data_IF_620295381211
#
_entry.id   IF_620295381211
#
_cell.length_a   1.000
_cell.length_b   1.000
_cell.length_c   1.000
_cell.angle_alpha   90.00
_cell.angle_beta   90.00
_cell.angle_gamma   90.00
#
_symmetry.space_group_name_H-M   'P 1'
#
loop_
_entity.id
_entity.type
_entity.pdbx_description
1 polymer ?
#
# COMPACT_ATOMS: atom_id res chain seq x y z
N UNK A 1 -36.79 -34.45 -0.59
CA UNK A 1 -35.64 -34.69 0.42
C UNK A 1 -34.07 -34.29 -0.52
N UNK A 2 -33.45 -34.51 -1.53
CA UNK A 2 -32.17 -34.44 -1.47
C UNK A 2 -32.28 -33.22 -2.04
N UNK A 3 -32.95 -32.67 -2.57
CA UNK A 3 -32.73 -30.88 -3.54
C UNK A 3 -33.03 -29.93 -2.30
N UNK A 4 -33.92 -30.51 -1.48
CA UNK A 4 -34.16 -29.75 0.16
C UNK A 4 -32.68 -29.63 0.99
N UNK A 5 -32.12 -30.54 0.53
CA UNK A 5 -30.64 -31.02 1.65
C UNK A 5 -29.51 -30.30 0.80
N UNK A 6 -29.57 -29.99 -0.47
CA UNK A 6 -28.68 -29.35 -0.93
C UNK A 6 -29.04 -28.01 -1.14
N UNK A 7 -30.30 -27.22 -0.71
CA UNK A 7 -30.39 -25.59 -0.69
C UNK A 7 -30.36 -25.39 0.44
N UNK A 8 -30.59 -26.21 1.84
CA UNK A 8 -29.92 -26.11 2.76
C UNK A 8 -28.64 -26.02 3.48
N UNK A 9 -27.50 -26.90 2.67
CA UNK A 9 -26.08 -27.07 2.54
C UNK A 9 -25.79 -25.60 1.92
N UNK A 10 -26.26 -25.19 1.06
CA UNK A 10 -25.69 -23.92 -0.12
C UNK A 10 -26.43 -22.91 1.12
N UNK A 11 -27.49 -22.50 1.60
CA UNK A 11 -27.54 -21.33 2.63
C UNK A 11 -26.86 -21.63 3.76
N UNK A 12 -26.11 -22.79 4.50
CA UNK A 12 -25.02 -22.78 5.13
C UNK A 12 -24.17 -21.95 5.22
N UNK A 13 -23.04 -22.43 3.93
CA UNK A 13 -21.73 -22.20 3.18
C UNK A 13 -22.26 -20.50 3.07
N UNK A 14 -23.34 -20.20 3.07
CA UNK A 14 -23.65 -18.30 1.89
C UNK A 14 -23.33 -17.58 3.84
N UNK A 15 -23.76 -18.19 4.80
CA UNK A 15 -23.85 -17.68 6.19
C UNK A 15 -22.62 -17.29 7.01
N UNK A 16 -21.34 -17.68 6.10
CA UNK A 16 -19.78 -17.96 6.40
C UNK A 16 -19.21 -16.67 5.81
N UNK A 17 -19.32 -16.44 5.01
CA UNK A 17 -18.77 -15.14 3.58
C UNK A 17 -18.98 -13.62 5.09
N UNK A 18 -18.64 -13.89 6.04
CA UNK A 18 -18.14 -12.33 6.47
C UNK A 18 -16.86 -11.59 5.90
N UNK A 19 -16.77 -10.51 5.68
CA UNK A 19 -16.05 -9.75 4.68
C UNK A 19 -15.19 -8.99 6.12
N UNK A 20 -14.22 -8.66 5.90
CA UNK A 20 -13.57 -7.42 7.18
C UNK A 20 -13.37 -6.51 6.67
N UNK A 21 -14.06 -5.61 7.22
CA UNK A 21 -13.75 -4.26 7.39
C UNK A 21 -12.46 -3.62 6.44
N UNK A 22 -12.12 -3.06 5.72
CA UNK A 22 -11.14 -1.66 5.68
C UNK A 22 -10.90 -0.84 6.12
N UNK A 23 -9.60 0.30 6.06
CA UNK A 23 -9.64 1.19 6.20
C UNK A 23 -9.83 1.94 7.29
N UNK A 24 -8.72 0.98 8.36
CA UNK A 24 -9.47 1.26 9.83
C UNK A 24 -7.81 2.25 10.05
N UNK A 25 -8.55 3.32 11.55
CA UNK A 25 -8.05 4.50 11.47
C UNK A 25 -6.56 3.92 12.39
N UNK A 26 -5.41 4.55 12.24
CA UNK A 26 -4.28 4.15 12.70
C UNK A 26 -3.84 4.48 14.01
N UNK A 27 -4.77 5.54 14.20
CA UNK A 27 -4.20 6.26 16.09
C UNK A 27 -5.25 5.35 16.95
N UNK A 28 -6.46 4.44 15.87
CA UNK A 28 -6.98 3.64 16.91
C UNK A 28 -6.85 2.88 17.10
N UNK A 29 -5.53 1.82 16.04
CA UNK A 29 -5.88 0.18 16.18
C UNK A 29 -6.03 -0.91 17.63
N UNK A 30 -4.77 -0.30 18.29
CA UNK A 30 -4.85 -0.94 19.80
C UNK A 30 -5.98 -0.89 20.76
N UNK A 31 -7.26 0.41 19.91
CA UNK A 31 -8.13 -0.02 20.78
C UNK A 31 -9.22 -0.91 19.85
N UNK A 32 -9.44 -0.62 18.57
CA UNK A 32 -10.38 -1.36 17.98
C UNK A 32 -9.85 -2.22 16.94
N UNK A 33 -8.95 -2.88 16.92
CA UNK A 33 -8.74 -3.84 15.67
C UNK A 33 -7.41 -4.63 15.97
N UNK A 34 -6.60 -4.56 17.01
CA UNK A 34 -5.11 -4.92 16.99
C UNK A 34 -5.57 -6.66 17.26
N UNK A 35 -6.66 -6.63 18.19
CA UNK A 35 -6.99 -7.73 18.88
C UNK A 35 -7.41 -8.91 17.97
N UNK A 36 -8.42 -8.39 17.27
CA UNK A 36 -8.56 -8.97 15.51
C UNK A 36 -8.08 -9.81 14.60
N UNK A 37 -7.30 -8.28 14.32
CA UNK A 37 -5.97 -9.23 13.46
C UNK A 37 -5.26 -9.27 13.90
N UNK A 38 -4.49 -9.55 15.19
CA UNK A 38 -3.92 -10.85 15.71
C UNK A 38 -4.45 -12.48 15.99
N UNK A 39 -5.99 -12.10 15.90
CA UNK A 39 -6.16 -13.41 15.78
C UNK A 39 -6.37 -14.15 14.39
N UNK A 40 -6.06 -13.04 13.47
CA UNK A 40 -6.12 -13.71 11.93
C UNK A 40 -4.35 -13.93 11.52
N UNK A 41 -3.64 -13.63 12.70
CA UNK A 41 -2.37 -14.04 12.38
C UNK A 41 -1.81 -12.82 12.11
N UNK A 42 -1.90 -11.30 12.69
CA UNK A 42 -0.88 -10.17 12.43
C UNK A 42 0.14 -10.56 13.80
N UNK A 43 1.38 -10.48 13.51
CA UNK A 43 2.58 -10.60 14.47
C UNK A 43 3.03 -9.03 15.14
N UNK A 44 3.06 -8.31 14.56
CA UNK A 44 2.56 -6.54 14.90
C UNK A 44 2.13 -6.39 15.95
N UNK A 45 2.34 -5.67 16.73
CA UNK A 45 1.92 -4.59 17.41
C UNK A 45 0.97 -3.45 16.90
N UNK A 46 0.25 -2.61 18.27
CA UNK A 46 -0.52 -1.55 17.16
C UNK A 46 0.55 -0.27 17.09
N UNK A 47 1.84 -0.16 17.82
CA UNK A 47 2.47 0.57 17.72
C UNK A 47 3.72 0.52 16.65
N UNK A 48 4.50 -1.14 16.35
CA UNK A 48 5.34 -1.52 14.97
C UNK A 48 4.19 -0.69 13.85
N UNK A 49 3.02 -0.41 13.81
CA UNK A 49 2.06 0.07 12.75
C UNK A 49 1.93 1.28 12.37
N UNK A 50 2.10 2.28 13.92
CA UNK A 50 1.87 3.73 13.82
C UNK A 50 2.37 3.84 15.23
N UNK A 51 3.12 4.64 15.18
CA UNK A 51 4.08 5.60 16.43
C UNK A 51 4.48 6.41 15.78
N UNK A 52 3.49 7.63 17.05
CA UNK A 52 4.51 8.92 16.55
C UNK A 52 5.88 9.36 17.69
N UNK A 53 6.19 8.45 18.39
CA UNK A 53 7.28 8.87 19.04
C UNK A 53 8.60 7.77 18.62
N UNK A 54 8.20 6.50 17.67
CA UNK A 54 9.13 5.52 17.90
C UNK A 54 8.93 5.17 16.26
N UNK A 55 10.15 4.66 15.53
CA UNK A 55 9.60 4.25 14.25
C UNK A 55 8.69 3.06 14.07
N UNK A 56 7.62 3.03 12.65
CA UNK A 56 6.89 2.35 12.85
C UNK A 56 6.79 2.40 11.04
N UNK A 57 6.03 1.36 10.81
CA UNK A 57 5.69 1.16 9.82
C UNK A 57 4.81 2.19 8.61
N UNK A 58 4.35 3.59 9.37
CA UNK A 58 4.19 4.65 8.77
C UNK A 58 5.13 5.62 8.19
N UNK A 59 6.32 5.10 8.53
CA UNK A 59 7.61 5.70 8.45
C UNK A 59 7.87 5.35 6.82
N UNK A 60 7.30 3.88 6.57
CA UNK A 60 7.91 3.74 5.19
C UNK A 60 6.80 4.17 4.09
N UNK A 61 5.34 4.53 4.60
CA UNK A 61 4.70 5.07 3.24
C UNK A 61 4.84 6.39 3.61
N UNK A 62 4.58 6.85 2.24
CA UNK A 62 4.36 8.69 1.74
C UNK A 62 3.06 8.96 0.81
N UNK A 63 3.02 10.19 1.03
CA UNK A 63 2.35 10.64 -0.15
C UNK A 63 2.77 10.65 -1.06
N UNK A 64 3.12 10.43 -2.30
CA UNK A 64 4.17 10.42 -3.72
C UNK A 64 2.90 11.51 -4.48
N UNK A 65 4.08 12.41 -5.08
CA UNK A 65 3.16 13.36 -6.16
C UNK A 65 2.80 14.05 -5.36
N UNK A 66 0.93 14.30 -6.24
CA UNK A 66 0.24 14.84 -6.30
C UNK A 66 -0.95 14.23 -5.02
N UNK A 67 -0.64 13.11 -4.75
CA UNK A 67 -2.31 12.45 -3.77
C UNK A 67 -1.49 10.95 -3.58
N UNK A 68 -0.87 10.48 -4.50
CA UNK A 68 -0.50 9.04 -4.54
C UNK A 68 0.06 8.18 -3.69
N UNK A 69 -0.55 7.00 -3.38
CA UNK A 69 1.09 6.83 -2.09
C UNK A 69 2.18 5.62 -2.85
N UNK A 70 2.90 5.56 -1.84
CA UNK A 70 4.72 4.35 -2.24
C UNK A 70 4.98 4.57 -0.99
N UNK A 71 5.67 3.31 -1.29
CA UNK A 71 6.04 2.39 -0.19
C UNK A 71 7.78 2.78 -0.18
N UNK A 72 8.56 3.17 0.49
CA UNK A 72 9.92 3.17 1.09
C UNK A 72 10.17 1.39 1.23
N UNK A 73 11.59 1.34 0.37
CA UNK A 73 11.21 -0.42 0.54
C UNK A 73 12.82 -0.45 0.70
N UNK A 74 13.82 0.38 0.69
CA UNK A 74 15.36 -0.01 0.73
C UNK A 74 15.89 1.23 1.65
N UNK A 75 17.15 1.20 2.05
CA UNK A 75 17.53 1.98 3.06
C UNK A 75 18.21 3.36 2.03
N UNK A 76 17.92 3.08 1.04
CA UNK A 76 18.60 4.31 -0.26
C UNK A 76 17.42 4.85 -0.83
N UNK A 77 15.95 4.67 -0.23
CA UNK A 77 15.05 5.56 -0.76
C UNK A 77 14.61 5.28 -2.21
N UNK A 78 14.59 3.44 -2.47
CA UNK A 78 13.76 2.88 -3.71
C UNK A 78 12.52 3.21 -3.07
N UNK A 79 11.53 3.68 -3.74
CA UNK A 79 9.77 3.98 -3.57
C UNK A 79 9.34 3.17 -4.42
N UNK A 80 8.64 2.00 -4.26
CA UNK A 80 7.89 1.34 -4.77
C UNK A 80 6.22 2.21 -5.00
N UNK A 81 5.50 2.32 -6.08
CA UNK A 81 3.99 2.82 -5.98
C UNK A 81 3.45 2.20 -7.41
N UNK A 82 2.19 2.89 -7.97
CA UNK A 82 1.77 2.31 -8.80
C UNK A 82 2.28 3.15 -10.21
N UNK A 83 1.92 2.35 -11.26
CA UNK A 83 2.12 2.55 -12.26
C UNK A 83 1.39 3.98 -12.91
N UNK A 84 0.61 4.35 -12.24
CA UNK A 84 -0.36 5.46 -13.12
C UNK A 84 0.27 6.48 -12.42
N UNK A 85 0.78 6.72 -11.30
CA UNK A 85 0.72 7.41 -10.45
C UNK A 85 2.35 8.11 -11.11
N UNK A 86 3.20 7.25 -11.88
CA UNK A 86 4.51 7.54 -12.58
C UNK A 86 3.91 7.80 -13.62
N UNK A 87 3.09 7.72 -14.11
CA UNK A 87 2.86 7.68 -15.45
C UNK A 87 2.80 8.93 -16.85
N UNK A 88 3.14 10.51 -15.91
CA UNK A 88 3.66 11.48 -16.18
C UNK A 88 5.05 11.39 -16.74
N UNK A 89 5.69 11.04 -15.47
CA UNK A 89 7.20 10.88 -15.36
C UNK A 89 8.18 10.02 -16.16
N UNK A 90 7.09 9.14 -16.71
CA UNK A 90 7.01 7.93 -17.64
C UNK A 90 7.52 8.53 -18.86
N UNK A 91 6.22 9.15 -19.33
CA UNK A 91 5.58 9.78 -20.79
C UNK A 91 6.82 11.46 -21.08
N UNK A 92 7.31 11.67 -20.02
CA UNK A 92 8.14 12.88 -19.96
C UNK A 92 9.36 12.48 -20.49
N UNK A 93 9.98 11.12 -19.70
CA UNK A 93 11.70 10.44 -20.29
C UNK A 93 10.74 9.61 -21.62
N UNK A 94 10.27 9.86 -22.30
CA UNK A 94 9.81 8.84 -23.43
C UNK A 94 9.95 9.73 -24.83
N UNK A 95 10.43 8.97 -25.82
CA UNK A 95 10.52 9.49 -26.82
C UNK A 95 9.98 8.49 -28.22
N UNK A 96 10.39 8.94 -29.48
CA UNK A 96 10.13 8.28 -30.61
C UNK A 96 11.16 7.20 -30.63
N UNK A 97 12.01 7.10 -30.40
CA UNK A 97 13.15 6.40 -30.17
C UNK A 97 13.52 5.43 -28.83
N UNK A 98 12.62 5.83 -27.67
CA UNK A 98 12.54 5.06 -26.79
C UNK A 98 11.53 5.31 -25.71
N UNK A 99 10.24 4.31 -25.98
CA UNK A 99 8.95 4.26 -25.81
C UNK A 99 9.20 3.83 -24.07
N UNK A 100 9.12 4.36 -23.25
CA UNK A 100 9.42 3.67 -22.04
C UNK A 100 7.91 3.47 -21.43
N UNK A 101 7.05 4.10 -22.10
CA UNK A 101 5.37 3.74 -21.48
C UNK A 101 5.30 2.22 -22.14
N UNK A 102 5.66 2.11 -22.96
CA UNK A 102 5.69 0.28 -23.57
C UNK A 102 6.43 -0.02 -23.68
N UNK A 103 8.09 -0.27 -23.55
CA UNK A 103 9.05 -1.13 -23.52
C UNK A 103 9.26 -1.34 -21.98
N UNK A 104 8.82 -0.24 -20.81
CA UNK A 104 9.45 -0.12 -19.37
C UNK A 104 10.95 0.32 -19.70
N UNK A 105 11.19 0.86 -18.56
CA UNK A 105 12.59 1.59 -17.69
C UNK A 105 12.99 0.54 -16.68
N UNK A 106 14.19 0.07 -16.64
CA UNK A 106 15.07 -0.51 -15.77
C UNK A 106 16.22 0.47 -15.04
N UNK A 107 16.90 0.97 -14.32
CA UNK A 107 17.83 1.84 -14.21
C UNK A 107 18.67 0.59 -13.76
N UNK A 108 20.17 -0.30 -14.26
CA UNK A 108 20.55 -1.07 -13.21
C UNK A 108 21.58 -0.68 -12.23
N UNK A 109 21.93 0.72 -12.54
CA UNK A 109 22.96 1.39 -11.68
C UNK A 109 22.28 2.74 -11.55
N UNK A 110 22.90 3.58 -9.73
CA UNK A 110 22.08 5.05 -10.03
C UNK A 110 22.23 5.59 -10.97
N UNK A 111 23.83 5.55 -11.67
CA UNK A 111 24.11 6.64 -12.67
C UNK A 111 23.23 6.52 -13.84
N UNK A 112 22.50 5.45 -14.11
CA UNK A 112 21.54 5.39 -14.85
C UNK A 112 19.92 6.25 -15.33
N UNK A 113 20.06 6.01 -13.87
CA UNK A 113 18.63 6.88 -13.27
C UNK A 113 18.13 7.99 -14.00
N UNK A 114 16.81 8.16 -13.87
CA UNK A 114 16.51 9.29 -15.02
C UNK A 114 16.01 10.56 -14.13
N UNK A 115 16.51 11.57 -14.03
CA UNK A 115 15.70 12.44 -12.67
C UNK A 115 14.47 13.09 -13.21
N UNK A 116 13.84 13.12 -12.29
CA UNK A 116 12.10 13.87 -12.52
C UNK A 116 12.26 15.22 -11.27
N UNK A 117 12.50 15.87 -11.88
CA UNK A 117 12.70 17.33 -11.27
C UNK A 117 11.26 17.79 -11.12
N UNK A 118 10.87 17.96 -10.03
CA UNK A 118 9.46 18.48 -9.61
C UNK A 118 8.95 17.62 -9.02
N UNK A 119 9.24 16.13 -8.96
CA UNK A 119 8.55 14.87 -8.22
C UNK A 119 9.25 15.13 -6.31
N UNK A 120 8.19 15.08 -6.04
CA UNK A 120 7.96 14.81 -4.34
C UNK A 120 7.25 14.44 -3.88
N UNK A 121 7.45 13.74 -2.59
CA UNK A 121 6.80 12.87 -1.53
C UNK A 121 6.76 13.38 -0.38
N UNK A 122 6.20 13.43 0.36
CA UNK A 122 5.79 13.62 1.82
C UNK A 122 5.53 12.41 3.08
N UNK A 123 6.21 12.93 4.28
CA UNK A 123 6.16 12.04 4.79
C UNK A 123 4.70 11.88 5.72
N UNK A 124 4.10 11.18 6.70
CA UNK A 124 3.00 11.48 7.84
C UNK A 124 3.98 11.06 8.76
N UNK A 125 3.94 12.42 9.66
CA UNK A 125 4.53 12.72 11.17
C UNK A 125 3.48 12.10 11.94
N UNK A 126 2.30 12.75 12.21
CA UNK A 126 1.47 12.10 12.60
C UNK A 126 -0.27 12.31 12.06
N UNK A 127 -1.78 11.87 12.70
CA UNK A 127 -2.63 12.29 12.29
C UNK A 127 -2.93 12.43 13.54
N UNK A 128 -3.34 13.67 13.67
CA UNK A 128 -4.55 14.33 14.72
C UNK A 128 -6.07 14.77 14.40
N UNK A 129 -6.87 14.62 15.21
CA UNK A 129 -7.96 14.97 14.78
C UNK A 129 -8.55 16.25 14.93
#
# INVERSE_FOLDING_TARGET
MKKLLFSLVAVLFTLSAMADEGMWLLPYLQKMNIKDMKQKGLKLSAEDIYSVNESSLKDAIVIFGGGCTGEIISPDGLILTNHHCGYGAIQQHSSVEHDYLKDGFWAKSRKEELPTPGLAFRFVERIVD
#
